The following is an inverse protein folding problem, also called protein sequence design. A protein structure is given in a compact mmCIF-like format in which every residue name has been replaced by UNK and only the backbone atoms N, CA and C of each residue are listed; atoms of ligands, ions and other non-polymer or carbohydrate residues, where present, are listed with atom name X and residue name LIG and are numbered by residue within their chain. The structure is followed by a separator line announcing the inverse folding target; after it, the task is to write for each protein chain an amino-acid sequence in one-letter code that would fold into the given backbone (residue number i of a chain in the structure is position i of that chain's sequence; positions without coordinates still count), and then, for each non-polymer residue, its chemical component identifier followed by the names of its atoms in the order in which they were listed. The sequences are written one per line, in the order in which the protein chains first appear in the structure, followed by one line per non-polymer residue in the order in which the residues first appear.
data_IF_148893155944
#
_entry.id   IF_148893155944
#
_cell.length_a   1.000
_cell.length_b   1.000
_cell.length_c   1.000
_cell.angle_alpha   90.00
_cell.angle_beta   90.00
_cell.angle_gamma   90.00
#
_symmetry.space_group_name_H-M   'P 1'
#
loop_
_entity.id
_entity.type
_entity.pdbx_description
1 polymer ?
#
# COMPACT_ATOMS: atom_id res chain seq x y z
N UNK A 1 15.93 19.61 -1.76
CA UNK A 1 15.05 18.59 -2.70
C UNK A 1 13.55 18.32 -2.20
N UNK A 2 12.74 18.44 -3.48
CA UNK A 2 11.33 18.68 -3.18
C UNK A 2 11.03 17.09 -3.05
N UNK A 3 9.72 16.65 -2.02
CA UNK A 3 9.53 15.23 -1.40
C UNK A 3 8.96 14.77 -2.41
N UNK A 4 9.18 13.31 -2.60
CA UNK A 4 8.45 12.51 -3.61
C UNK A 4 7.16 12.49 -3.64
N UNK A 5 6.77 12.56 -4.53
CA UNK A 5 5.00 12.00 -5.05
C UNK A 5 4.99 10.19 -4.87
N UNK A 6 3.98 10.05 -3.72
CA UNK A 6 3.60 8.70 -3.33
C UNK A 6 2.44 8.12 -4.34
N UNK A 7 2.11 7.50 -5.09
CA UNK A 7 1.67 6.65 -5.76
C UNK A 7 0.93 5.66 -5.03
N UNK A 8 -0.66 5.50 -5.08
CA UNK A 8 -0.84 4.35 -4.47
C UNK A 8 -2.03 3.64 -5.52
N UNK A 9 -1.72 2.49 -5.65
CA UNK A 9 -1.92 1.58 -6.26
C UNK A 9 -2.72 0.14 -5.47
N UNK A 10 -3.33 -0.83 -6.25
CA UNK A 10 -4.15 -1.89 -5.16
C UNK A 10 -3.49 -2.98 -6.47
N UNK A 11 -4.63 -3.89 -6.58
CA UNK A 11 -4.95 -4.47 -7.96
C UNK A 11 -4.19 -4.40 -9.16
N UNK A 12 -3.49 -5.35 -9.74
CA UNK A 12 -2.54 -5.26 -11.43
C UNK A 12 -3.45 -6.13 -11.97
N UNK A 13 -4.39 -6.02 -12.87
CA UNK A 13 -5.26 -7.00 -13.65
C UNK A 13 -5.47 -6.80 -15.56
N UNK A 14 -5.26 -7.38 -16.32
CA UNK A 14 -5.07 -6.92 -17.80
C UNK A 14 -6.61 -6.58 -18.12
N UNK A 15 -7.52 -7.89 -17.19
CA UNK A 15 -8.63 -8.17 -17.57
C UNK A 15 -9.79 -7.79 -16.58
N UNK A 16 -9.05 -7.98 -15.59
CA UNK A 16 -9.85 -7.51 -14.29
C UNK A 16 -10.76 -5.76 -14.12
N UNK A 17 -12.29 -5.83 -14.52
CA UNK A 17 -12.40 -4.74 -14.48
C UNK A 17 -13.37 -4.35 -13.30
N UNK A 18 -12.21 -4.00 -12.62
CA UNK A 18 -12.98 -3.83 -11.21
C UNK A 18 -12.51 -2.07 -10.45
N UNK A 19 -12.78 -1.31 -9.90
CA UNK A 19 -12.61 -0.47 -8.84
C UNK A 19 -11.67 -0.11 -8.49
N UNK A 20 -10.55 -0.89 -7.78
CA UNK A 20 -9.45 -1.45 -7.54
C UNK A 20 -8.12 -1.46 -8.52
N UNK A 21 -8.81 -1.89 -9.46
CA UNK A 21 -7.99 -2.89 -10.84
C UNK A 21 -7.28 -1.57 -12.00
N UNK A 22 -6.05 -1.39 -11.91
CA UNK A 22 -5.43 -1.11 -13.01
C UNK A 22 -4.71 -2.23 -13.90
N UNK A 23 -4.83 -2.04 -15.49
CA UNK A 23 -3.67 -3.07 -16.27
C UNK A 23 -2.62 -2.62 -15.79
N UNK A 24 -1.55 -3.65 -16.16
CA UNK A 24 -0.33 -3.52 -16.07
C UNK A 24 0.66 -1.96 -16.88
N UNK A 25 0.12 -2.02 -18.75
CA UNK A 25 0.29 -0.89 -19.25
C UNK A 25 -0.08 0.17 -19.00
N UNK A 26 -0.97 0.27 -18.44
CA UNK A 26 -1.91 1.87 -17.75
C UNK A 26 -1.30 2.37 -16.95
N UNK A 27 -0.50 1.85 -15.84
CA UNK A 27 0.20 2.09 -14.86
C UNK A 27 1.31 2.57 -14.70
N UNK A 28 2.15 1.68 -15.83
CA UNK A 28 3.30 2.01 -16.20
C UNK A 28 3.47 3.09 -16.96
N UNK A 29 2.18 3.14 -18.16
CA UNK A 29 2.70 4.53 -18.42
C UNK A 29 2.21 5.78 -17.46
N UNK A 30 0.83 5.60 -16.67
CA UNK A 30 1.22 6.57 -15.53
C UNK A 30 2.61 6.85 -14.65
N UNK A 31 2.98 5.96 -14.68
CA UNK A 31 4.66 5.76 -13.76
C UNK A 31 5.53 6.77 -14.33
N UNK A 32 6.11 6.01 -16.08
CA UNK A 32 6.72 6.77 -16.70
C UNK A 32 6.25 8.27 -17.18
N UNK A 33 5.25 8.67 -17.55
CA UNK A 33 4.81 10.36 -17.62
C UNK A 33 5.21 10.89 -16.34
N UNK A 34 4.62 10.96 -15.12
CA UNK A 34 5.10 11.45 -13.72
C UNK A 34 6.30 11.39 -13.56
N UNK A 35 7.00 10.56 -13.73
CA UNK A 35 8.35 10.74 -13.58
C UNK A 35 9.51 11.68 -14.32
N UNK A 36 8.69 12.56 -15.66
CA UNK A 36 9.71 13.44 -16.15
C UNK A 36 9.24 14.97 -15.52
N UNK A 37 8.48 14.52 -14.60
CA UNK A 37 7.90 15.79 -13.73
C UNK A 37 8.32 16.17 -12.03
N UNK A 38 7.87 15.15 -12.01
CA UNK A 38 8.46 14.75 -10.26
C UNK A 38 8.80 13.48 -10.00
N UNK A 39 9.68 13.12 -9.04
CA UNK A 39 10.45 12.40 -8.39
C UNK A 39 8.95 11.26 -7.63
N UNK A 40 9.24 10.05 -8.03
CA UNK A 40 7.83 8.95 -7.65
C UNK A 40 8.08 8.03 -6.82
N UNK A 41 7.71 7.19 -6.13
CA UNK A 41 7.45 6.17 -5.54
C UNK A 41 6.27 5.62 -5.43
N UNK A 42 6.19 4.46 -5.67
CA UNK A 42 5.05 3.55 -6.23
C UNK A 42 4.92 2.86 -4.83
N UNK A 43 3.63 2.94 -4.53
CA UNK A 43 2.99 2.13 -3.15
C UNK A 43 1.71 1.22 -3.85
N UNK A 44 1.54 -0.44 -3.45
CA UNK A 44 0.72 -0.70 -3.54
C UNK A 44 0.28 -1.61 -1.77
N UNK A 45 -1.50 -1.46 -1.63
CA UNK A 45 -1.99 -1.97 -0.64
C UNK A 45 -2.30 -3.12 -0.65
N UNK A 46 -2.55 -3.89 0.70
CA UNK A 46 -3.68 -5.21 0.92
C UNK A 46 -2.58 -6.21 0.73
N UNK A 47 -1.32 -5.96 -0.63
CA UNK A 47 -0.33 -6.91 -0.45
C UNK A 47 -1.14 -8.04 -1.44
N UNK A 48 -2.06 -7.57 -2.70
CA UNK A 48 -2.43 -8.16 -3.47
C UNK A 48 -1.05 -8.77 -4.88
N UNK A 49 -1.10 -10.54 -4.66
CA UNK A 49 -0.11 -10.76 -5.62
C UNK A 49 -0.18 -10.76 -7.01
N UNK A 50 -0.96 -10.43 -7.42
CA UNK A 50 -0.83 -9.52 -8.87
C UNK A 50 -0.30 -8.31 -9.20
N UNK A 51 0.20 -7.78 -8.22
CA UNK A 51 1.06 -6.37 -8.11
C UNK A 51 2.28 -6.89 -8.68
N UNK A 52 2.66 -7.79 -8.15
CA UNK A 52 4.01 -8.49 -8.54
C UNK A 52 4.56 -8.36 -10.54
N UNK A 53 3.25 -8.49 -11.47
CA UNK A 53 3.43 -8.53 -11.95
C UNK A 53 4.13 -7.52 -13.35
N UNK A 54 4.13 -5.65 -12.00
CA UNK A 54 4.62 -4.56 -12.84
C UNK A 54 6.44 -4.42 -12.18
N UNK A 55 6.65 -4.99 -11.38
CA UNK A 55 7.78 -4.71 -10.25
C UNK A 55 8.66 -4.97 -11.61
N UNK A 56 9.26 -5.79 -12.17
CA UNK A 56 10.25 -5.32 -13.25
C UNK A 56 9.93 -4.38 -14.24
N UNK A 57 8.77 -4.11 -14.83
CA UNK A 57 8.69 -2.88 -15.71
C UNK A 57 9.03 -1.43 -14.38
N UNK A 58 8.60 -1.62 -13.73
CA UNK A 58 9.10 -0.33 -12.34
C UNK A 58 10.32 -0.07 -11.95
N UNK A 59 11.07 -1.36 -12.56
CA UNK A 59 12.49 -1.17 -11.59
C UNK A 59 13.12 -0.78 -12.70
N UNK A 60 12.74 -1.06 -14.00
CA UNK A 60 13.53 -0.18 -15.22
C UNK A 60 12.90 1.03 -15.47
N UNK A 61 12.35 1.58 -14.88
CA UNK A 61 11.98 2.90 -14.63
C UNK A 61 12.58 3.82 -13.35
N UNK A 62 13.58 2.75 -12.98
CA UNK A 62 14.02 3.19 -11.71
C UNK A 62 13.36 4.29 -10.86
N UNK A 63 12.13 3.90 -10.16
CA UNK A 63 11.21 4.20 -9.47
C UNK A 63 11.30 3.06 -8.19
N UNK A 64 11.11 3.23 -7.21
CA UNK A 64 10.93 2.69 -5.54
C UNK A 64 9.91 2.19 -5.93
N UNK A 65 9.58 1.06 -5.30
CA UNK A 65 8.54 0.42 -4.79
C UNK A 65 8.39 0.01 -3.50
N UNK A 66 7.43 -0.25 -2.65
CA UNK A 66 6.68 -0.41 -1.69
C UNK A 66 5.31 -1.05 -1.65
N UNK A 67 5.70 -2.06 -1.03
CA UNK A 67 3.97 -2.91 -0.76
C UNK A 67 3.86 -2.82 0.75
N UNK A 68 2.29 -2.26 1.26
CA UNK A 68 1.56 -2.47 2.32
C UNK A 68 0.72 -3.46 2.55
N UNK A 69 1.53 -4.31 3.49
CA UNK A 69 0.73 -5.76 3.56
C UNK A 69 -0.27 -5.71 4.85
N UNK A 70 -1.43 -6.44 5.36
CA UNK A 70 -2.34 -6.76 6.24
C UNK A 70 -1.63 -8.15 6.20
N UNK A 71 -0.76 -8.31 7.52
CA UNK A 71 0.07 -9.51 8.13
C UNK A 71 -0.80 -10.82 8.06
N UNK A 72 -1.90 -10.75 8.91
CA UNK A 72 -2.55 -12.47 8.65
C UNK A 72 -2.88 -12.75 7.52
N UNK A 73 -3.13 -12.22 6.52
CA UNK A 73 -3.00 -12.51 5.15
C UNK A 73 -2.02 -13.46 4.80
N UNK A 74 -0.84 -12.34 4.53
CA UNK A 74 0.65 -13.06 4.17
C UNK A 74 1.24 -14.63 4.79
N UNK A 75 0.52 -15.21 6.00
CA UNK A 75 0.83 -16.07 6.55
C UNK A 75 0.49 -17.38 5.74
N UNK A 76 -0.56 -17.43 5.11
CA UNK A 76 -1.16 -18.73 3.98
C UNK A 76 -1.23 -17.76 2.92
N UNK A 77 -1.35 -16.77 2.48
CA UNK A 77 -1.28 -16.19 1.17
C UNK A 77 -2.88 -15.96 0.88
N UNK A 78 -3.70 -16.46 1.57
CA UNK A 78 -5.70 -16.26 1.35
C UNK A 78 -6.25 -15.10 0.61
N UNK A 79 -7.31 -15.42 0.19
CA UNK A 79 -7.64 -14.22 -0.20
C UNK A 79 -8.32 -13.20 0.57
N UNK A 80 -7.93 -12.06 -0.01
CA UNK A 80 -8.29 -10.54 0.79
C UNK A 80 -9.75 -10.70 0.98
N UNK A 81 -10.46 -10.71 2.52
CA UNK A 81 -11.60 -10.71 2.70
C UNK A 81 -12.05 -9.94 3.60
N UNK A 82 -12.66 -8.45 2.89
CA UNK A 82 -13.29 -7.60 4.00
C UNK A 82 -15.04 -7.49 3.19
N UNK A 83 -16.05 -6.82 4.09
CA UNK A 83 -17.30 -6.47 3.73
C UNK A 83 -17.43 -6.13 2.56
N UNK A 84 -16.59 -4.88 2.36
CA UNK A 84 -16.36 -4.37 0.84
C UNK A 84 -16.35 -4.84 -0.84
N UNK A 85 -15.89 -5.64 -0.71
CA UNK A 85 -15.28 -6.67 -1.48
C UNK A 85 -15.86 -8.21 -1.73
N UNK A 86 -17.27 -8.48 -1.13
CA UNK A 86 -18.03 -9.54 -1.14
C UNK A 86 -18.51 -9.74 -2.06
N UNK A 87 -18.10 -10.96 -2.81
CA UNK A 87 -18.86 -11.34 -4.29
C UNK A 87 -17.43 -11.06 -5.14
N UNK A 88 -16.91 -10.26 -4.94
CA UNK A 88 -15.78 -9.94 -6.07
C UNK A 88 -14.54 -11.31 -6.45
N UNK A 89 -13.97 -11.25 -7.30
CA UNK A 89 -13.09 -12.76 -7.91
C UNK A 89 -12.10 -12.72 -6.66
N UNK A 90 -11.96 -14.21 -5.92
CA UNK A 90 -11.37 -14.62 -4.92
C UNK A 90 -9.70 -14.76 -5.79
N UNK A 91 -9.88 -14.97 -7.08
CA UNK A 91 -8.10 -15.44 -7.47
C UNK A 91 -7.93 -14.26 -8.16
N UNK A 92 -8.22 -12.85 -7.95
CA UNK A 92 -8.29 -11.23 -8.21
C UNK A 92 -7.41 -11.01 -6.68
N UNK A 93 -8.05 -11.55 -5.86
CA UNK A 93 -8.06 -11.05 -4.42
C UNK A 93 -6.73 -11.46 -3.94
N UNK A 94 -6.72 -12.73 -4.22
CA UNK A 94 -5.21 -13.68 -3.49
C UNK A 94 -3.94 -12.77 -2.90
N UNK A 95 -3.50 -12.97 -2.02
CA UNK A 95 -2.22 -12.34 -1.10
C UNK A 95 -0.94 -12.62 -1.32
N UNK A 96 0.04 -11.93 -1.41
CA UNK A 96 1.22 -12.22 -1.34
C UNK A 96 1.92 -13.69 0.00
N UNK A 97 2.72 -14.70 -0.14
CA UNK A 97 2.79 -15.21 1.29
C UNK A 97 4.45 -14.46 2.12
N UNK A 98 4.43 -14.92 2.89
CA UNK A 98 5.37 -14.18 3.15
C UNK A 98 6.79 -15.10 2.56
N UNK A 99 6.74 -16.20 1.85
CA UNK A 99 7.43 -16.67 1.21
C UNK A 99 8.03 -15.76 -0.24
N UNK A 100 6.55 -15.18 -0.93
CA UNK A 100 6.76 -14.36 -2.11
C UNK A 100 7.44 -12.77 -1.84
N UNK A 101 6.59 -12.37 0.03
CA UNK A 101 7.75 -11.38 0.29
C UNK A 101 8.78 -10.99 0.72
N UNK A 102 9.32 -12.29 1.28
CA UNK A 102 10.72 -12.25 1.38
C UNK A 102 11.43 -12.16 0.42
N UNK A 103 10.99 -13.03 -0.96
CA UNK A 103 11.71 -12.92 -2.33
C UNK A 103 11.33 -11.30 -3.30
N UNK A 104 10.51 -11.12 -2.79
CA UNK A 104 10.59 -9.56 -3.29
C UNK A 104 10.98 -8.25 -2.90
N UNK A 105 10.96 -8.48 -1.16
CA UNK A 105 12.49 -7.80 -0.53
C UNK A 105 13.58 -8.01 -0.70
N UNK A 106 14.05 -9.05 -1.12
CA UNK A 106 15.35 -9.37 -1.87
C UNK A 106 15.60 -8.82 -2.85
N UNK A 107 14.67 -8.35 -3.74
CA UNK A 107 14.89 -8.04 -5.32
C UNK A 107 14.90 -6.23 -4.49
N UNK A 108 14.74 -5.85 -3.60
CA UNK A 108 14.40 -3.97 -3.31
C UNK A 108 13.47 -4.08 -3.00
N UNK A 109 12.13 -4.78 -3.75
CA UNK A 109 10.69 -4.10 -3.08
C UNK A 109 11.10 -3.66 -1.20
N UNK A 110 10.55 -2.72 -1.13
CA UNK A 110 10.11 -2.42 0.48
C UNK A 110 8.50 -3.08 1.08
N UNK A 111 8.56 -3.28 2.08
CA UNK A 111 7.50 -3.72 2.79
C UNK A 111 7.15 -2.97 3.91
N UNK A 112 6.02 -3.08 4.36
CA UNK A 112 5.38 -1.76 5.29
C UNK A 112 4.12 -2.03 5.69
N UNK A 113 3.90 -2.25 6.85
CA UNK A 113 2.39 -2.59 7.96
C UNK A 113 1.31 -1.99 7.13
N UNK A 114 0.20 -2.92 7.12
CA UNK A 114 -1.31 -2.01 6.49
C UNK A 114 -2.16 -3.05 7.80
N UNK A 115 -2.11 -3.43 8.74
CA UNK A 115 -2.91 -3.90 9.99
C UNK A 115 -2.74 -5.25 9.68
N UNK A 116 -2.99 -6.02 10.78
CA UNK A 116 -3.12 -7.71 10.36
C UNK A 116 -4.75 -7.80 9.76
N UNK A 117 -5.04 -7.45 9.86
CA UNK A 117 -6.55 -7.88 9.13
C UNK A 117 -7.64 -6.71 8.66
N UNK A 118 -6.87 -5.57 8.27
CA UNK A 118 -7.69 -4.33 7.45
C UNK A 118 -8.58 -3.78 8.00
N UNK A 119 -9.01 -3.99 9.43
CA UNK A 119 -10.25 -2.63 9.93
C UNK A 119 -10.30 -1.16 9.98
N UNK A 120 -11.40 -0.73 9.68
CA UNK A 120 -11.92 0.38 10.13
C UNK A 120 -11.07 0.56 11.74
N UNK A 121 -10.09 1.45 11.50
CA UNK A 121 -9.01 1.66 12.67
C UNK A 121 -10.57 2.31 13.44
N UNK A 122 -10.62 3.42 13.27
CA UNK A 122 -11.51 4.45 14.18
C UNK A 122 -12.63 3.71 15.03
N UNK A 123 -13.06 3.19 14.27
CA UNK A 123 -13.88 2.00 14.65
C UNK A 123 -13.70 1.22 15.89
N UNK A 124 -12.07 0.66 16.25
CA UNK A 124 -11.78 0.12 17.04
C UNK A 124 -11.77 0.61 18.37
N UNK A 125 -11.85 -0.55 19.43
CA UNK A 125 -11.28 0.16 20.78
C UNK A 125 -9.69 -0.23 21.03
N UNK A 126 -9.23 0.77 22.17
CA UNK A 126 -8.29 0.68 22.14
C UNK A 126 -7.02 -0.59 22.09
N UNK A 127 -7.61 -1.32 22.77
CA UNK A 127 -6.93 -2.70 23.18
C UNK A 127 -6.98 -3.31 21.45
N UNK A 128 -7.58 -3.45 20.70
CA UNK A 128 -7.59 -4.17 19.22
C UNK A 128 -7.10 -3.05 18.22
N UNK A 129 -6.80 -1.79 18.77
CA UNK A 129 -6.12 -1.08 17.84
C UNK A 129 -4.66 -0.86 18.14
N UNK A 130 -4.08 -1.32 19.48
CA UNK A 130 -2.85 -1.55 19.84
C UNK A 130 -2.30 -2.65 19.28
N UNK A 131 -2.91 -4.16 19.07
CA UNK A 131 -2.78 -5.45 18.79
C UNK A 131 -2.93 -5.44 16.97
N UNK A 132 -3.52 -4.73 15.94
CA UNK A 132 -3.50 -4.63 15.27
C UNK A 132 -2.22 -4.05 14.39
N UNK A 133 -1.99 -2.69 15.38
CA UNK A 133 -1.13 -2.22 14.95
C UNK A 133 0.52 -2.89 15.11
N UNK A 134 0.42 -3.61 16.85
CA UNK A 134 1.62 -3.86 17.04
C UNK A 134 1.95 -5.19 16.77
N UNK A 135 1.28 -6.38 16.17
CA UNK A 135 1.43 -7.56 15.95
C UNK A 135 1.54 -7.32 14.28
N UNK A 136 0.89 -6.76 13.72
CA UNK A 136 1.44 -6.42 12.44
C UNK A 136 2.70 -5.78 12.23
N UNK A 137 3.39 -4.67 13.06
CA UNK A 137 4.68 -4.53 12.96
C UNK A 137 5.71 -6.00 12.99
N UNK A 138 5.31 -6.42 14.23
CA UNK A 138 6.55 -7.68 14.82
C UNK A 138 6.38 -8.87 14.10
N UNK A 139 5.39 -9.08 13.27
CA UNK A 139 5.23 -10.22 12.28
C UNK A 139 6.30 -9.96 10.85
N UNK A 140 6.11 -8.58 10.52
CA UNK A 140 7.10 -8.10 9.47
C UNK A 140 8.43 -8.23 9.88
N UNK A 141 8.50 -7.60 11.11
CA UNK A 141 9.92 -7.58 11.59
C UNK A 141 10.57 -8.67 11.90
N UNK A 142 10.05 -9.98 12.43
CA UNK A 142 10.25 -10.94 12.55
C UNK A 142 10.29 -12.14 10.83
N UNK A 143 9.59 -11.84 10.13
CA UNK A 143 9.64 -12.43 9.03
C UNK A 143 10.54 -11.94 7.89
N UNK A 144 11.05 -10.63 7.96
CA UNK A 144 11.86 -10.31 7.00
C UNK A 144 13.10 -10.09 7.66
N UNK A 145 13.61 -10.10 9.07
CA UNK A 145 14.83 -9.68 9.94
C UNK A 145 15.38 -7.88 9.77
N UNK A 146 14.27 -7.32 9.42
CA UNK A 146 14.65 -5.63 9.39
C UNK A 146 13.34 -4.70 10.16
N UNK A 147 13.48 -3.90 10.48
CA UNK A 147 12.70 -2.76 10.46
C UNK A 147 11.27 -2.38 9.94
N UNK A 148 10.51 -2.23 10.65
CA UNK A 148 9.11 -2.11 9.68
C UNK A 148 9.06 -0.41 10.19
N UNK A 149 9.06 0.58 9.37
CA UNK A 149 9.22 1.85 9.68
C UNK A 149 7.96 2.34 9.02
N UNK A 150 7.90 1.62 8.13
CA UNK A 150 6.45 2.63 7.31
C UNK A 150 4.65 1.68 7.37
N UNK A 151 3.37 2.54 7.70
CA UNK A 151 2.44 1.99 8.00
C UNK A 151 1.58 2.89 6.76
N UNK A 152 0.86 2.10 6.19
CA UNK A 152 -0.69 2.66 5.49
C UNK A 152 -2.14 2.62 6.26
N UNK A 153 -2.33 3.58 6.47
CA UNK A 153 -3.99 3.37 7.49
C UNK A 153 -4.86 2.98 5.92
N UNK A 154 -5.92 1.48 6.34
CA UNK A 154 -6.49 1.04 5.49
C UNK A 154 -7.83 2.18 5.40
N UNK A 155 -7.94 1.75 3.98
CA UNK A 155 -9.36 3.10 3.79
C UNK A 155 -8.46 4.57 3.57
N UNK A 156 -7.40 5.30 4.12
CA UNK A 156 -6.77 6.07 4.25
C UNK A 156 -7.35 6.71 5.85
N UNK A 157 -8.38 6.25 6.26
CA UNK A 157 -8.73 6.38 7.47
C UNK A 157 -7.84 6.62 8.91
N UNK A 158 -7.88 7.55 9.78
CA UNK A 158 -6.91 7.87 10.83
C UNK A 158 -7.64 9.19 11.37
N UNK A 159 -7.71 9.18 12.89
CA UNK A 159 -8.06 10.25 13.42
C UNK A 159 -6.69 11.02 14.63
N UNK A 160 -7.12 11.56 15.44
CA UNK A 160 -5.57 11.63 16.35
C UNK A 160 -5.36 10.41 17.37
N UNK A 161 -6.53 9.90 17.43
CA UNK A 161 -5.93 8.51 18.37
C UNK A 161 -5.33 7.37 17.93
N UNK A 162 -5.52 7.59 16.57
CA UNK A 162 -4.82 6.16 15.56
C UNK A 162 -3.85 6.71 15.37
N UNK A 163 -3.65 8.16 15.10
CA UNK A 163 -1.91 8.24 15.20
C UNK A 163 -1.10 8.30 15.94
N UNK A 164 -1.84 8.63 17.12
CA UNK A 164 -1.15 8.09 18.60
C UNK A 164 -0.66 6.61 18.68
N UNK A 165 -1.80 6.06 18.69
CA UNK A 165 -1.47 4.49 18.71
C UNK A 165 -0.13 3.74 18.07
N UNK A 166 -0.40 4.65 16.42
CA UNK A 166 0.75 4.13 15.29
C UNK A 166 1.78 4.62 15.58
N UNK A 167 1.96 5.89 16.51
CA UNK A 167 3.07 5.90 16.79
C UNK A 167 3.27 5.49 18.22
N UNK A 168 3.49 5.24 19.00
CA UNK A 168 3.20 4.18 20.33
C UNK A 168 3.78 2.70 19.31
N UNK A 169 2.65 2.54 18.70
CA UNK A 169 2.98 1.03 18.15
C UNK A 169 4.72 1.17 17.38
N UNK A 170 5.35 1.92 17.25
CA UNK A 170 6.75 2.54 16.93
C UNK A 170 7.12 2.97 14.72
N UNK A 171 6.24 3.08 14.87
CA UNK A 171 6.18 3.29 13.33
C UNK A 171 6.70 4.55 13.52
N UNK A 172 7.72 5.08 12.22
CA UNK A 172 7.98 6.39 12.01
C UNK A 172 7.28 7.41 11.42
N UNK A 173 6.77 6.66 10.12
CA UNK A 173 5.74 7.63 9.02
C UNK A 173 4.18 6.38 8.82
N UNK A 174 3.50 6.99 8.25
CA UNK A 174 2.19 6.89 8.06
C UNK A 174 2.02 7.13 7.29
N UNK A 175 1.06 6.82 5.80
CA UNK A 175 0.16 7.35 5.09
C UNK A 175 -1.17 7.57 5.03
N UNK A 176 -1.51 8.50 4.55
CA UNK A 176 -3.66 8.74 4.50
C UNK A 176 -3.58 8.74 3.00
N UNK A 177 -4.84 9.17 2.36
CA UNK A 177 -5.47 9.66 1.20
C UNK A 177 -5.14 11.10 1.21
N UNK A 178 -6.22 11.62 2.09
CA UNK A 178 -6.91 13.05 1.69
C UNK A 178 -6.02 14.18 2.33
N UNK A 179 -4.96 14.16 3.30
CA UNK A 179 -4.27 14.83 4.02
C UNK A 179 -3.48 15.93 3.25
N UNK A 180 -3.76 16.95 3.83
CA UNK A 180 -2.12 18.07 3.08
C UNK A 180 -1.09 19.15 4.23
N UNK A 181 -0.62 17.69 5.00
CA UNK A 181 -0.26 18.26 6.07
C UNK A 181 1.70 17.84 6.27
N UNK A 182 2.30 18.41 7.03
CA UNK A 182 3.96 17.57 7.28
C UNK A 182 3.59 16.91 8.37
N UNK A 183 2.49 16.58 9.45
CA UNK A 183 2.86 15.54 10.16
C UNK A 183 2.91 14.13 9.42
N UNK A 184 4.17 13.22 9.81
CA UNK A 184 4.85 12.11 9.46
C UNK A 184 4.03 11.02 9.81
N UNK A 185 2.67 10.84 10.43
CA UNK A 185 1.75 10.31 10.28
C UNK A 185 0.56 10.71 9.72
N UNK A 186 0.71 11.49 8.98
CA UNK A 186 -0.57 11.92 8.19
C UNK A 186 -0.23 11.72 6.72
N UNK A 187 0.78 11.18 6.06
CA UNK A 187 1.63 11.47 4.24
C UNK A 187 0.70 10.91 3.38
N UNK A 188 0.61 12.41 2.54
CA UNK A 188 -0.34 12.18 1.32
C UNK A 188 0.17 11.10 0.62
N UNK A 189 -0.55 9.93 0.15
CA UNK A 189 -0.27 9.23 -1.00
C UNK A 189 -1.53 9.38 -2.31
N UNK A 190 -0.99 9.62 -3.46
CA UNK A 190 -1.97 10.11 -4.62
C UNK A 190 -2.35 8.37 -5.06
N UNK A 191 -4.02 8.13 -4.94
CA UNK A 191 -4.75 7.18 -5.30
C UNK A 191 -4.93 7.09 -6.75
N UNK A 192 -4.64 5.72 -7.78
CA UNK A 192 -4.33 6.11 -9.36
C UNK A 192 -4.99 4.76 -9.45
N UNK A 193 -6.04 5.11 -10.11
CA UNK A 193 -7.27 3.78 -10.64
C UNK A 193 -7.03 3.84 -12.38
N UNK A 194 -7.95 2.93 -12.64
CA UNK A 194 -8.10 2.85 -14.13
C UNK A 194 -9.05 3.81 -15.33
N UNK A 195 -9.50 4.75 -14.56
CA UNK A 195 -9.69 6.09 -15.06
C UNK A 195 -9.05 7.28 -15.13
N UNK A 196 -7.85 6.95 -14.36
CA UNK A 196 -7.06 8.21 -14.41
C UNK A 196 -6.02 8.16 -15.69
N UNK A 197 -6.13 8.66 -16.80
CA UNK A 197 -5.41 8.82 -17.75
C UNK A 197 -4.14 9.09 -17.09
N UNK A 198 -2.69 9.52 -17.87
CA UNK A 198 -1.51 10.31 -17.56
C UNK A 198 -1.58 11.27 -17.35
N UNK A 199 -2.51 12.19 -17.76
CA UNK A 199 -2.58 13.34 -17.73
C UNK A 199 -3.78 14.14 -16.52
N UNK A 200 -4.94 12.95 -16.43
CA UNK A 200 -5.44 12.72 -15.29
C UNK A 200 -4.83 13.06 -14.00
N UNK A 201 -3.99 11.97 -14.12
CA UNK A 201 -2.54 11.42 -12.31
C UNK A 201 -2.29 12.68 -12.19
N UNK A 202 -1.85 13.30 -13.21
CA UNK A 202 -1.32 14.36 -12.86
C UNK A 202 -1.68 15.63 -12.17
N UNK A 203 -2.99 15.91 -12.76
CA UNK A 203 -4.08 16.94 -12.37
C UNK A 203 -4.42 16.56 -10.87
N UNK A 204 -4.28 15.04 -10.36
CA UNK A 204 -5.00 14.71 -8.98
C UNK A 204 -3.05 14.98 -8.07
N UNK A 205 -2.08 15.05 -8.62
CA UNK A 205 -0.91 15.33 -7.91
C UNK A 205 -0.96 16.79 -7.14
N UNK A 206 -1.83 17.65 -8.04
CA UNK A 206 -1.91 19.21 -7.22
C UNK A 206 -3.54 19.51 -7.13
N UNK A 207 -4.08 18.48 -7.43
CA UNK A 207 -5.82 18.86 -6.19
C UNK A 207 -5.71 18.00 -4.84
#
# INVERSE_FOLDING_TARGET
MRRPVVLCYHLVSPTYEHRLSISPALLLRQVRFLSRFRDVRVTFDDGFRNSASVFPGLRQLGVSIQLFICSGYARDGRTFAIPELEGDDPQQLATMTWEELRAHAGHGVEIGAHTVSHPHLQRLGDDELVRELGDSKQEIEDELGRPCPDFAYPYGEHDDRVRAATRAAGYERAYGLLEHGRDRFALRRCDLYRRHTPVRALLRLYA
#
